data_IF_679295300355
#
_entry.id   IF_679295300355
#
_cell.length_a   1.000
_cell.length_b   1.000
_cell.length_c   1.000
_cell.angle_alpha   90.00
_cell.angle_beta   90.00
_cell.angle_gamma   90.00
#
_symmetry.space_group_name_H-M   'P 1'
#
loop_
_entity.id
_entity.type
_entity.pdbx_description
1 polymer ?
#
# COMPACT_ATOMS: atom_id res chain seq x y z
N UNK A 1 1.35 3.19 -3.07
CA UNK A 1 1.50 2.26 -2.00
C UNK A 1 0.25 2.06 -1.07
N UNK A 2 -0.38 0.35 -1.08
CA UNK A 2 -1.17 0.70 0.14
C UNK A 2 -0.60 0.48 1.25
N UNK A 3 0.02 -0.05 1.76
CA UNK A 3 0.96 0.49 3.11
C UNK A 3 1.23 1.47 3.73
N UNK A 4 1.39 2.68 2.81
CA UNK A 4 1.63 4.02 3.44
C UNK A 4 0.55 4.78 3.80
N UNK A 5 -0.71 4.32 2.75
CA UNK A 5 -1.99 4.76 3.21
C UNK A 5 -2.61 4.17 4.22
N UNK A 6 -2.41 2.99 4.56
CA UNK A 6 -3.04 2.09 5.92
C UNK A 6 -2.07 3.12 7.74
N UNK A 7 -0.98 3.26 7.43
CA UNK A 7 -0.07 3.97 8.02
C UNK A 7 -0.98 5.33 8.37
N UNK A 8 -1.11 6.05 7.31
CA UNK A 8 -1.77 7.65 7.22
C UNK A 8 -3.07 7.62 7.72
N UNK A 9 -3.87 6.17 7.12
CA UNK A 9 -5.37 6.32 8.00
C UNK A 9 -5.35 5.79 9.53
N UNK A 10 -4.74 5.01 9.49
CA UNK A 10 -4.65 4.64 11.19
C UNK A 10 -3.39 5.32 12.44
N UNK A 11 -2.84 6.39 11.80
CA UNK A 11 -2.09 7.49 12.28
C UNK A 11 -2.21 7.13 14.76
N UNK A 12 -1.47 6.93 15.09
CA UNK A 12 -0.68 6.73 16.67
C UNK A 12 -1.38 5.28 17.07
N UNK A 13 -2.15 4.66 16.02
CA UNK A 13 -2.39 2.81 16.33
C UNK A 13 -0.58 2.24 16.13
N UNK A 14 -0.87 1.17 17.21
CA UNK A 14 0.27 0.28 16.63
C UNK A 14 -0.39 -1.03 15.91
N UNK A 15 0.18 -1.01 14.41
CA UNK A 15 -0.16 -2.05 13.78
C UNK A 15 1.19 -3.04 13.23
N UNK A 16 0.27 -3.82 13.43
CA UNK A 16 1.18 -5.04 13.02
C UNK A 16 1.48 -4.69 10.96
N UNK A 17 2.59 -4.95 10.42
CA UNK A 17 2.63 -4.91 9.29
C UNK A 17 3.70 -6.10 9.00
N UNK A 18 3.65 -6.75 9.51
CA UNK A 18 4.91 -8.24 8.98
C UNK A 18 3.65 -8.69 7.91
N UNK A 19 4.73 -8.51 7.12
CA UNK A 19 4.00 -9.73 5.61
C UNK A 19 3.42 -8.88 4.38
N UNK A 20 3.24 -7.03 4.93
CA UNK A 20 3.21 -6.01 4.01
C UNK A 20 4.12 -6.09 3.19
N UNK A 21 3.57 -6.35 1.06
CA UNK A 21 4.16 -5.61 0.42
C UNK A 21 4.26 -3.93 0.69
N UNK A 22 5.25 -3.44 0.47
CA UNK A 22 5.48 -1.99 0.61
C UNK A 22 5.79 -1.75 -1.12
N UNK A 23 5.42 -2.69 -2.12
CA UNK A 23 5.24 -2.49 -3.16
C UNK A 23 3.77 -2.13 -3.49
N UNK A 24 2.88 -3.02 -2.84
CA UNK A 24 1.78 -3.55 -3.69
C UNK A 24 0.69 -1.86 -3.64
N UNK A 25 0.01 -1.80 -4.73
CA UNK A 25 -1.26 -1.01 -4.44
C UNK A 25 -2.66 -1.50 -4.60
N UNK A 26 -3.68 -0.63 -4.34
CA UNK A 26 -4.90 -0.55 -4.10
C UNK A 26 -5.45 0.16 -5.40
N UNK A 27 -6.27 -0.29 -6.02
CA UNK A 27 -7.11 0.32 -7.42
C UNK A 27 -7.92 -0.84 -7.50
N UNK A 28 -9.24 0.18 -7.25
CA UNK A 28 -10.69 -0.19 -7.19
C UNK A 28 -10.98 -1.31 -6.84
N UNK A 29 -10.65 -1.32 -5.21
CA UNK A 29 -10.90 -2.16 -4.29
C UNK A 29 -9.64 -3.74 -4.58
N UNK A 30 -8.91 -3.56 -5.29
CA UNK A 30 -8.17 -4.79 -5.61
C UNK A 30 -7.06 -4.64 -5.26
N UNK A 31 -5.92 -5.70 -4.95
CA UNK A 31 -4.59 -5.17 -4.66
C UNK A 31 -3.53 -5.74 -5.78
N UNK A 32 -2.72 -4.52 -6.61
CA UNK A 32 -2.54 -4.62 -7.49
C UNK A 32 -0.81 -4.35 -7.67
N UNK A 33 0.25 -4.71 -8.77
CA UNK A 33 1.56 -4.49 -8.62
C UNK A 33 1.31 -3.24 -8.99
N UNK A 34 2.39 -2.41 -8.42
CA UNK A 34 2.40 -1.24 -8.80
C UNK A 34 2.90 -1.04 -10.56
N UNK A 35 2.38 -0.12 -11.32
CA UNK A 35 2.72 0.31 -12.66
C UNK A 35 3.65 0.85 -12.31
N UNK A 36 4.65 0.56 -13.56
CA UNK A 36 5.77 1.07 -13.51
C UNK A 36 5.75 2.62 -14.07
N UNK A 37 6.82 3.49 -13.37
CA UNK A 37 6.74 4.75 -13.68
C UNK A 37 6.87 5.71 -15.51
N UNK A 38 7.71 4.32 -15.69
CA UNK A 38 7.77 4.65 -17.46
C UNK A 38 7.19 3.90 -18.52
N UNK A 39 5.74 3.80 -18.08
CA UNK A 39 4.79 3.15 -19.08
C UNK A 39 3.47 4.44 -19.17
N UNK A 40 3.66 5.73 -19.06
CA UNK A 40 2.61 6.53 -19.52
C UNK A 40 3.26 7.41 -20.76
#
# INVERSE_FOLDING_TARGET
NAVAQIRALNAGMELNMVGLDEEKEVRDGQVVSPQDEDEL
#
